data_IF_533811970728
#
_entry.id   IF_533811970728
#
_cell.length_a   1.000
_cell.length_b   1.000
_cell.length_c   1.000
_cell.angle_alpha   90.00
_cell.angle_beta   90.00
_cell.angle_gamma   90.00
#
_symmetry.space_group_name_H-M   'P 1'
#
loop_
_entity.id
_entity.type
_entity.pdbx_description
1 polymer ?
#
# COMPACT_ATOMS: atom_id res chain seq x y z
N UNK A 1 14.52 -4.65 -14.57
CA UNK A 1 14.10 -3.98 -12.96
C UNK A 1 13.27 -2.23 -13.23
N UNK A 2 12.08 -2.00 -12.33
CA UNK A 2 11.91 -0.68 -12.97
C UNK A 2 12.73 0.23 -12.14
N UNK A 3 12.83 1.32 -11.83
CA UNK A 3 12.88 2.52 -10.99
C UNK A 3 11.59 3.04 -10.46
N UNK A 4 11.61 3.76 -9.01
CA UNK A 4 10.34 4.21 -8.86
C UNK A 4 10.37 5.52 -9.67
N UNK A 5 9.00 5.87 -9.80
CA UNK A 5 8.99 7.40 -10.23
C UNK A 5 7.92 7.88 -9.29
N UNK A 6 8.22 9.40 -9.09
CA UNK A 6 7.25 10.07 -8.96
C UNK A 6 7.33 10.14 -7.60
N UNK A 7 6.20 10.56 -6.45
CA UNK A 7 6.17 10.37 -5.15
C UNK A 7 5.44 9.84 -4.34
N UNK A 8 5.45 9.05 -3.57
CA UNK A 8 4.21 8.91 -2.69
C UNK A 8 4.50 9.13 -0.96
N UNK A 9 3.29 8.63 -0.61
CA UNK A 9 3.31 9.31 0.84
C UNK A 9 4.00 7.96 1.64
N UNK A 10 3.95 6.88 1.10
CA UNK A 10 4.51 5.72 1.85
C UNK A 10 6.23 5.69 2.03
N UNK A 11 6.62 5.99 2.93
CA UNK A 11 8.15 6.05 4.20
C UNK A 11 8.93 4.62 3.42
N UNK A 12 10.15 4.66 2.88
CA UNK A 12 10.91 3.70 3.06
C UNK A 12 11.08 2.70 1.51
N UNK A 13 9.80 3.21 0.72
CA UNK A 13 9.99 2.07 -0.78
C UNK A 13 10.43 3.36 -2.00
N UNK A 14 10.27 2.52 -2.80
CA UNK A 14 11.06 2.87 -4.01
C UNK A 14 11.96 3.56 -3.97
N UNK A 15 13.25 2.75 -4.97
CA UNK A 15 14.30 3.44 -4.71
C UNK A 15 14.76 3.79 -6.07
N UNK A 16 15.89 5.07 -6.18
CA UNK A 16 16.00 6.06 -7.42
C UNK A 16 16.66 5.18 -8.02
N UNK A 17 17.68 4.21 -7.37
CA UNK A 17 18.91 3.58 -8.50
C UNK A 17 18.90 2.02 -8.69
N UNK A 18 19.14 1.27 -8.82
CA UNK A 18 19.44 -0.47 -9.15
C UNK A 18 20.61 -0.43 -7.87
N UNK A 19 20.64 -0.90 -6.73
CA UNK A 19 21.84 -1.56 -6.21
C UNK A 19 22.03 -2.88 -6.41
N UNK A 20 23.41 -3.38 -6.12
CA UNK A 20 24.10 -4.71 -6.47
C UNK A 20 22.95 -5.49 -5.86
N UNK A 21 22.27 -5.34 -4.45
CA UNK A 21 21.18 -6.56 -4.00
C UNK A 21 20.38 -6.94 -4.98
N UNK A 22 20.02 -5.61 -5.93
CA UNK A 22 18.88 -5.66 -6.88
C UNK A 22 19.44 -6.40 -8.25
N UNK A 23 20.66 -6.36 -8.17
CA UNK A 23 21.29 -6.68 -10.16
C UNK A 23 20.67 -8.47 -9.86
N UNK A 24 20.69 -8.36 -11.70
CA UNK A 24 20.04 -10.01 -11.77
C UNK A 24 18.91 -10.31 -10.92
N UNK A 25 18.21 -9.67 -10.33
CA UNK A 25 16.84 -10.23 -10.03
C UNK A 25 15.47 -9.94 -10.88
N UNK A 26 15.23 -11.09 -11.80
CA UNK A 26 14.33 -11.23 -12.79
C UNK A 26 12.94 -11.59 -12.41
N UNK A 27 12.48 -10.45 -11.64
CA UNK A 27 10.26 -10.91 -10.94
C UNK A 27 9.67 -10.96 -12.50
N UNK A 28 9.08 -12.03 -12.27
CA UNK A 28 7.77 -12.29 -12.86
C UNK A 28 6.58 -11.44 -13.09
N UNK A 29 6.30 -10.64 -11.98
CA UNK A 29 5.09 -9.88 -12.22
C UNK A 29 5.65 -8.45 -11.89
N UNK A 30 5.07 -7.57 -12.31
CA UNK A 30 5.62 -5.79 -11.36
C UNK A 30 3.97 -5.40 -11.39
N UNK A 31 3.79 -4.32 -10.57
CA UNK A 31 2.75 -3.94 -10.53
C UNK A 31 3.01 -2.17 -10.11
N UNK A 32 2.65 -0.98 -10.46
CA UNK A 32 2.45 -0.01 -10.01
C UNK A 32 1.09 0.15 -9.30
N UNK A 33 1.36 0.65 -7.94
CA UNK A 33 0.13 0.51 -6.58
C UNK A 33 -0.19 1.84 -6.54
N UNK A 34 -0.74 3.09 -6.99
CA UNK A 34 -1.11 4.18 -6.31
C UNK A 34 -1.37 4.12 -4.63
N UNK A 35 -0.99 5.58 -4.22
CA UNK A 35 -1.37 5.94 -2.83
C UNK A 35 -2.99 5.64 -2.44
N UNK A 36 -3.49 5.54 -3.14
CA UNK A 36 -5.11 6.35 -2.92
C UNK A 36 -5.63 4.73 -3.06
N UNK A 37 -4.82 3.91 -3.96
CA UNK A 37 -5.32 1.99 -4.04
C UNK A 37 -5.11 1.82 -2.40
N UNK A 38 -3.60 1.87 -2.32
CA UNK A 38 -3.44 1.36 -1.01
C UNK A 38 -4.10 2.05 -0.12
N UNK A 39 -4.67 3.14 0.46
CA UNK A 39 -4.92 3.63 1.56
C UNK A 39 -6.31 3.25 1.72
N UNK A 40 -7.22 2.99 0.54
CA UNK A 40 -8.66 2.16 0.51
C UNK A 40 -8.46 1.15 0.82
N UNK A 41 -7.57 0.22 1.14
CA UNK A 41 -7.28 -1.21 1.52
C UNK A 41 -6.98 -1.42 2.83
N UNK A 42 -6.40 -0.17 3.66
CA UNK A 42 -5.72 -0.14 4.38
C UNK A 42 -6.92 0.36 5.24
N UNK A 43 -7.80 1.48 5.02
CA UNK A 43 -9.18 2.13 5.71
C UNK A 43 -10.02 0.89 5.70
N UNK A 44 -10.02 0.13 4.21
CA UNK A 44 -11.53 -1.28 4.58
C UNK A 44 -11.23 -2.12 5.83
N UNK A 45 -9.75 -2.43 5.92
CA UNK A 45 -8.89 -3.54 6.71
C UNK A 45 -9.63 -2.93 8.16
N UNK A 46 -9.22 -1.75 8.30
CA UNK A 46 -9.86 -1.06 9.55
C UNK A 46 -11.06 -1.02 9.44
N UNK A 47 -11.85 -0.86 8.87
CA UNK A 47 -13.30 -1.00 9.20
C UNK A 47 -13.64 -2.11 9.34
N UNK A 48 -13.54 -3.04 8.55
CA UNK A 48 -14.50 -3.87 8.22
C UNK A 48 -13.44 -5.58 9.38
N UNK A 49 -12.18 -5.54 9.30
CA UNK A 49 -11.34 -6.37 10.08
C UNK A 49 -10.65 -5.99 10.94
N UNK A 50 -10.54 -5.06 11.33
CA UNK A 50 -10.02 -4.39 12.92
C UNK A 50 -8.83 -4.36 12.34
N UNK A 51 -8.27 -4.70 11.25
CA UNK A 51 -6.46 -4.62 11.52
C UNK A 51 -6.42 -3.13 10.70
N UNK A 52 -5.19 -3.19 11.46
CA UNK A 52 -4.50 -1.17 11.88
C UNK A 52 -3.20 -1.82 11.27
N UNK A 53 -2.94 -1.47 9.99
CA UNK A 53 -1.89 -1.74 9.29
C UNK A 53 -1.27 -0.55 7.98
N UNK A 54 0.01 -0.26 8.17
CA UNK A 54 1.00 0.91 7.61
C UNK A 54 1.09 0.87 6.33
N UNK A 55 1.44 1.86 5.52
CA UNK A 55 0.94 2.02 3.73
C UNK A 55 1.61 1.16 3.08
N UNK A 56 2.57 0.39 3.48
CA UNK A 56 3.24 -0.62 2.63
C UNK A 56 2.81 -1.58 2.74
N UNK A 57 1.77 -2.22 3.77
CA UNK A 57 0.97 -3.31 3.80
C UNK A 57 0.28 -2.82 2.87
N UNK A 58 -0.55 -2.08 2.70
CA UNK A 58 -1.47 -1.53 1.91
C UNK A 58 -1.01 -1.74 0.14
N UNK A 59 0.35 -1.70 0.06
CA UNK A 59 0.95 -1.73 -1.14
C UNK A 59 0.91 -2.71 -1.47
N UNK A 60 1.65 -3.84 -0.67
CA UNK A 60 1.41 -5.21 -0.75
C UNK A 60 0.42 -5.77 -1.00
N UNK A 61 -0.55 -5.77 -0.08
CA UNK A 61 -2.07 -6.25 -0.13
C UNK A 61 -2.77 -5.83 -1.78
N UNK A 62 -2.41 -5.13 -2.22
CA UNK A 62 -2.99 -4.47 -3.49
C UNK A 62 -2.50 -4.92 -5.13
N UNK A 63 -1.28 -5.48 -4.77
CA UNK A 63 -0.32 -6.22 -5.47
C UNK A 63 -0.93 -7.58 -5.38
N UNK A 64 -1.09 -8.03 -4.17
CA UNK A 64 -1.77 -9.42 -4.38
C UNK A 64 -3.13 -9.60 -5.04
N UNK A 65 -3.62 -8.63 -4.33
CA UNK A 65 -4.98 -8.27 -5.50
C UNK A 65 -4.99 -8.36 -6.68
N UNK A 66 -4.40 -7.44 -7.09
CA UNK A 66 -4.01 -8.02 -9.00
C UNK A 66 -3.16 -9.11 -9.36
N UNK A 67 -2.79 -9.60 -8.74
CA UNK A 67 -2.08 -10.71 -8.75
C UNK A 67 -3.00 -12.07 -9.28
N UNK A 68 -3.87 -11.61 -7.76
CA UNK A 68 -4.98 -13.09 -8.09
C UNK A 68 -5.81 -12.70 -9.02
N UNK A 69 -6.19 -11.39 -9.11
CA UNK A 69 -7.57 -11.37 -10.51
C UNK A 69 -6.37 -11.91 -11.60
N UNK A 70 -5.46 -11.91 -11.99
CA UNK A 70 -5.06 -11.74 -13.20
C UNK A 70 -4.71 -13.43 -13.13
N UNK A 71 -4.20 -14.17 -11.68
CA UNK A 71 -3.24 -15.73 -12.01
C UNK A 71 -5.12 -16.50 -11.97
N UNK A 72 -5.77 -15.95 -11.28
CA UNK A 72 -7.54 -16.83 -11.27
C UNK A 72 -7.90 -17.67 -10.01
N UNK A 73 -8.20 -18.59 -10.02
CA UNK A 73 -8.63 -19.42 -8.81
C UNK A 73 -7.96 -20.46 -8.64
N UNK A 74 -7.20 -21.10 -7.84
CA UNK A 74 -6.22 -21.97 -7.62
C UNK A 74 -5.24 -21.82 -7.01
N UNK A 75 -4.79 -20.67 -6.38
CA UNK A 75 -3.25 -20.33 -6.60
C UNK A 75 -3.44 -19.96 -4.54
N UNK A 76 -2.42 -20.09 -4.01
CA UNK A 76 -1.74 -19.05 -3.25
C UNK A 76 -0.70 -18.33 -2.89
N UNK A 77 -1.25 -17.32 -2.63
CA UNK A 77 -0.45 -15.85 -2.74
C UNK A 77 -0.04 -15.71 -1.49
N UNK A 78 0.92 -15.14 -1.54
CA UNK A 78 1.94 -15.05 -0.15
C UNK A 78 2.02 -13.55 0.05
N UNK A 79 2.21 -12.43 0.98
CA UNK A 79 2.42 -11.47 0.81
C UNK A 79 2.88 -11.00 2.50
N UNK A 80 3.99 -9.97 2.66
CA UNK A 80 4.05 -9.32 3.80
C UNK A 80 3.68 -8.27 4.38
N UNK A 81 2.55 -8.43 5.26
CA UNK A 81 2.41 -7.25 6.27
C UNK A 81 3.75 -6.46 7.21
N UNK A 82 3.81 -5.55 6.66
CA UNK A 82 5.30 -5.33 7.42
C UNK A 82 5.02 -3.95 8.38
N UNK A 83 4.51 -3.20 8.28
CA UNK A 83 4.49 -2.10 9.95
C UNK A 83 2.72 -1.83 10.42
N UNK A 84 2.64 -2.00 11.20
CA UNK A 84 1.39 -0.66 12.02
C UNK A 84 0.95 0.53 11.70
N UNK A 85 -0.20 0.40 11.28
CA UNK A 85 -0.67 1.93 10.99
C UNK A 85 -0.26 3.01 12.23
N UNK A 86 0.16 3.31 13.32
CA UNK A 86 0.29 4.25 14.14
C UNK A 86 1.50 4.83 13.66
N UNK A 87 2.73 3.94 13.13
CA UNK A 87 3.37 4.59 12.47
C UNK A 87 3.08 5.53 11.68
N UNK A 88 2.62 5.94 10.98
CA UNK A 88 1.85 6.58 9.81
C UNK A 88 0.97 7.45 10.24
N UNK A 89 0.44 8.14 12.15
CA UNK A 89 -0.78 8.11 12.05
C UNK A 89 -0.67 9.92 11.94
N UNK A 90 0.35 10.25 11.61
CA UNK A 90 0.40 12.03 10.93
C UNK A 90 0.04 12.51 9.64
N UNK A 91 0.24 11.17 8.64
CA UNK A 91 -0.44 11.34 7.28
C UNK A 91 -1.42 10.31 6.89
N UNK A 92 -2.03 8.95 7.70
CA UNK A 92 -2.39 8.12 7.67
C UNK A 92 -4.34 8.67 7.78
N UNK A 93 -4.16 8.89 9.10
CA UNK A 93 -5.36 9.91 9.81
C UNK A 93 -6.15 11.39 9.82
N UNK A 94 -4.74 11.82 8.73
CA UNK A 94 -4.57 14.10 9.09
C UNK A 94 -5.53 14.07 7.86
N UNK A 95 -6.92 14.18 7.93
CA UNK A 95 -7.60 14.51 7.10
C UNK A 95 -7.38 15.81 6.15
N UNK A 96 -6.68 16.79 6.48
CA UNK A 96 -6.13 18.10 5.92
C UNK A 96 -5.01 17.62 4.83
N UNK A 97 -4.18 16.94 5.47
CA UNK A 97 -2.55 16.50 4.37
C UNK A 97 -3.42 15.62 3.73
N UNK A 98 -4.33 14.73 3.72
CA UNK A 98 -4.67 13.89 2.36
C UNK A 98 -5.63 14.51 1.60
N UNK A 99 -6.45 15.26 2.18
CA UNK A 99 -7.33 16.13 1.25
C UNK A 99 -6.17 16.91 0.60
N UNK A 100 -5.57 18.01 0.64
CA UNK A 100 -4.20 18.67 0.24
C UNK A 100 -3.50 17.56 -0.98
N UNK A 101 -3.42 16.48 -0.87
CA UNK A 101 -2.78 15.38 -1.44
C UNK A 101 -3.67 14.66 -2.33
N UNK A 102 -5.06 15.06 -2.39
CA UNK A 102 -6.02 14.61 -3.21
C UNK A 102 -5.89 13.03 -2.98
N UNK A 103 -6.43 12.85 -1.76
CA UNK A 103 -6.08 11.58 -1.16
C UNK A 103 -7.29 10.93 -0.62
N UNK A 104 -7.94 9.60 -0.73
CA UNK A 104 -9.17 9.11 0.01
C UNK A 104 -8.57 9.64 1.62
N UNK A 105 -9.67 9.92 2.49
CA UNK A 105 -9.88 10.63 3.52
C UNK A 105 -10.53 8.87 4.16
N UNK A 106 -10.18 8.78 5.33
CA UNK A 106 -10.82 7.56 6.23
C UNK A 106 -12.46 8.05 6.14
N UNK A 107 -13.26 7.52 6.21
CA UNK A 107 -14.58 7.20 6.55
C UNK A 107 -14.86 6.97 7.85
N UNK A 108 -14.54 8.55 8.60
CA UNK A 108 -14.49 9.02 9.90
C UNK A 108 -15.79 9.20 10.33
N UNK A 109 -16.74 9.10 9.55
CA UNK A 109 -18.21 9.22 10.23
C UNK A 109 -18.73 8.10 10.31
N UNK A 110 -17.69 7.21 10.19
CA UNK A 110 -17.86 5.60 10.66
C UNK A 110 -17.43 5.22 11.75
N UNK A 111 -16.38 5.80 11.95
CA UNK A 111 -15.60 5.39 13.07
C UNK A 111 -15.13 6.09 13.79
N UNK A 112 -15.20 7.08 14.07
CA UNK A 112 -14.98 7.92 15.10
C UNK A 112 -16.27 8.47 15.79
N UNK A 113 -17.20 7.19 15.95
CA UNK A 113 -18.71 7.53 16.63
C UNK A 113 -18.51 7.44 18.09
#
# INVERSE_FOLDING_TARGET
MLKSKGSSITEGIGQGRITNNLEGLKPDFSYNIKDDEALNIIYSLIIEEGLSLGTSSGINIAGAIKMAKELGPGHNIVTILCDHSQRYKSKLFNIEFLKEKKLPVPGLSLIHI
#
